data_IF_694390482319
#
_entry.id   IF_694390482319
#
_cell.length_a   1.000
_cell.length_b   1.000
_cell.length_c   1.000
_cell.angle_alpha   90.00
_cell.angle_beta   90.00
_cell.angle_gamma   90.00
#
_symmetry.space_group_name_H-M   'P 1'
#
loop_
_entity.id
_entity.type
_entity.pdbx_description
1 polymer ?
#
# COMPACT_ATOMS: atom_id res chain seq x y z
N UNK A 1 19.91 39.96 15.68
CA UNK A 1 21.34 39.62 15.82
C UNK A 1 21.51 38.29 14.43
N UNK A 2 22.57 39.04 13.53
CA UNK A 2 22.81 38.29 12.28
C UNK A 2 23.63 36.96 12.62
N UNK A 3 23.60 35.81 12.18
CA UNK A 3 24.97 35.25 11.30
C UNK A 3 24.20 33.81 10.52
N UNK A 4 24.77 34.23 9.15
CA UNK A 4 24.81 33.04 8.08
C UNK A 4 25.73 31.67 8.00
N UNK A 5 25.80 30.93 8.30
CA UNK A 5 26.90 30.03 8.17
C UNK A 5 26.68 29.07 6.68
N UNK A 6 27.45 29.56 5.71
CA UNK A 6 27.79 28.73 4.62
C UNK A 6 28.83 27.91 4.68
N UNK A 7 28.40 26.76 3.74
CA UNK A 7 29.63 25.53 3.74
C UNK A 7 28.88 24.90 2.73
N UNK A 8 28.92 24.77 1.33
CA UNK A 8 30.31 24.25 0.92
C UNK A 8 30.18 22.79 0.18
N UNK A 9 29.87 22.71 -1.24
CA UNK A 9 29.72 21.90 -2.17
C UNK A 9 31.06 20.98 -2.03
N UNK A 10 30.37 19.30 -2.58
CA UNK A 10 31.97 18.01 -2.90
C UNK A 10 30.74 17.69 -4.41
N UNK A 11 31.19 17.88 -5.22
CA UNK A 11 31.06 17.35 -6.27
C UNK A 11 32.10 15.96 -6.80
N UNK A 12 31.67 14.41 -6.41
CA UNK A 12 32.58 14.04 -7.08
C UNK A 12 32.02 13.15 -8.39
N UNK A 13 33.15 13.23 -9.66
CA UNK A 13 32.32 12.62 -10.61
C UNK A 13 33.21 12.05 -10.87
N UNK A 14 32.19 10.70 -11.23
CA UNK A 14 32.99 9.61 -11.39
C UNK A 14 32.71 9.08 -13.18
N UNK A 15 33.93 9.06 -13.72
CA UNK A 15 33.83 8.24 -14.85
C UNK A 15 34.02 6.90 -15.16
N UNK A 16 32.98 6.25 -15.51
CA UNK A 16 33.59 4.91 -15.83
C UNK A 16 34.07 5.15 -17.46
N UNK A 17 35.54 3.99 -17.56
CA UNK A 17 36.38 4.07 -18.84
C UNK A 17 35.79 2.85 -19.44
N UNK A 18 35.41 3.15 -20.63
CA UNK A 18 35.26 1.97 -21.76
C UNK A 18 36.57 1.35 -22.24
N UNK A 19 36.13 -0.14 -21.85
CA UNK A 19 37.42 -0.71 -22.93
C UNK A 19 37.19 -1.52 -23.90
N UNK A 20 37.26 -0.98 -25.44
CA UNK A 20 37.20 -1.55 -26.27
C UNK A 20 38.30 -2.43 -26.72
N UNK A 21 37.83 -3.59 -27.19
CA UNK A 21 38.77 -4.62 -27.89
C UNK A 21 38.07 -5.73 -28.12
N UNK A 22 38.11 -6.27 -29.56
CA UNK A 22 38.80 -5.92 -30.56
C UNK A 22 38.47 -7.16 -32.15
N UNK A 23 39.05 -6.34 -33.31
CA UNK A 23 38.33 -7.17 -34.29
C UNK A 23 39.31 -8.73 -34.45
N UNK A 24 38.64 -9.48 -35.31
CA UNK A 24 39.47 -10.58 -36.00
C UNK A 24 38.95 -11.11 -36.81
N UNK A 25 38.90 -11.01 -38.45
CA UNK A 25 38.03 -11.74 -38.98
C UNK A 25 38.48 -13.30 -39.17
N UNK A 26 37.50 -14.25 -39.70
CA UNK A 26 37.19 -15.77 -39.80
C UNK A 26 36.26 -15.76 -40.31
N UNK A 27 36.45 -15.76 -41.76
CA UNK A 27 35.14 -16.53 -42.77
C UNK A 27 35.29 -18.00 -42.08
N UNK A 28 33.96 -18.61 -42.40
CA UNK A 28 33.72 -19.74 -42.96
C UNK A 28 32.48 -20.36 -42.65
N UNK A 29 31.28 -20.94 -43.38
CA UNK A 29 29.84 -21.01 -42.97
C UNK A 29 29.77 -22.47 -42.72
N UNK A 30 28.91 -21.83 -41.70
CA UNK A 30 28.21 -22.89 -40.64
C UNK A 30 26.90 -22.42 -39.96
N UNK A 31 26.26 -22.94 -40.01
CA UNK A 31 24.57 -22.99 -39.92
C UNK A 31 24.87 -22.37 -38.69
N UNK A 32 23.92 -21.21 -38.11
CA UNK A 32 23.71 -20.63 -36.91
C UNK A 32 23.39 -21.79 -35.56
N UNK A 33 23.74 -21.70 -34.62
CA UNK A 33 23.72 -22.84 -33.84
C UNK A 33 21.76 -21.96 -33.02
N UNK A 34 21.07 -23.39 -32.67
CA UNK A 34 20.12 -22.90 -31.97
C UNK A 34 19.91 -21.51 -30.96
N UNK A 35 19.39 -20.58 -30.72
CA UNK A 35 19.82 -19.32 -30.16
C UNK A 35 19.11 -20.40 -28.69
N UNK A 36 19.75 -20.20 -27.60
CA UNK A 36 19.46 -20.75 -26.12
C UNK A 36 17.67 -20.08 -26.36
N UNK A 37 16.81 -20.71 -26.67
CA UNK A 37 15.79 -19.45 -25.84
C UNK A 37 15.85 -19.77 -24.29
N UNK A 38 16.07 -18.30 -23.93
CA UNK A 38 15.86 -17.30 -22.85
C UNK A 38 14.54 -17.81 -21.74
N UNK A 39 14.56 -18.81 -21.53
CA UNK A 39 13.44 -19.30 -20.54
C UNK A 39 13.35 -18.06 -19.72
N UNK A 40 12.72 -16.99 -19.69
CA UNK A 40 12.55 -16.05 -18.53
C UNK A 40 12.44 -16.73 -17.41
N UNK A 41 13.43 -16.88 -16.61
CA UNK A 41 13.33 -17.76 -15.44
C UNK A 41 12.31 -16.66 -14.45
N UNK A 42 11.43 -17.11 -14.18
CA UNK A 42 10.33 -16.13 -13.31
C UNK A 42 10.76 -16.36 -12.24
N UNK A 43 10.98 -15.44 -12.07
CA UNK A 43 11.66 -15.28 -10.26
C UNK A 43 10.43 -15.49 -9.23
N UNK A 44 11.34 -16.69 -8.85
CA UNK A 44 10.32 -17.61 -8.32
C UNK A 44 10.16 -16.89 -6.93
N UNK A 45 9.14 -16.68 -5.87
CA UNK A 45 9.01 -16.16 -4.91
C UNK A 45 8.02 -14.58 -4.85
N UNK A 46 7.68 -14.72 -5.82
CA UNK A 46 6.33 -13.45 -5.54
C UNK A 46 5.07 -14.33 -5.19
N UNK A 47 4.72 -14.08 -3.78
CA UNK A 47 3.13 -14.43 -3.29
C UNK A 47 2.37 -13.79 -4.63
N UNK A 48 1.86 -15.13 -5.64
CA UNK A 48 0.85 -14.88 -6.06
C UNK A 48 -0.31 -13.98 -5.94
N UNK A 49 -0.18 -12.53 -6.46
CA UNK A 49 -1.08 -11.49 -6.12
C UNK A 49 -2.44 -11.75 -6.49
N UNK A 50 -3.91 -11.29 -6.24
CA UNK A 50 -5.05 -11.36 -7.33
C UNK A 50 -5.10 -11.37 -8.55
N UNK A 51 -6.10 -12.15 -9.36
CA UNK A 51 -6.17 -12.70 -10.80
C UNK A 51 -6.09 -11.26 -11.48
N UNK A 52 -7.02 -10.54 -10.85
CA UNK A 52 -6.88 -8.84 -11.42
C UNK A 52 -5.98 -8.29 -10.93
N UNK A 53 -4.83 -7.44 -10.75
CA UNK A 53 -4.33 -6.27 -9.34
C UNK A 53 -4.67 -5.22 -9.67
N UNK A 54 -5.18 -4.69 -10.95
CA UNK A 54 -5.67 -3.10 -11.40
C UNK A 54 -6.80 -3.49 -10.60
N UNK A 55 -8.32 -4.15 -10.60
CA UNK A 55 -9.38 -4.34 -10.52
C UNK A 55 -9.07 -4.42 -8.97
N UNK A 56 -8.54 -5.10 -8.20
CA UNK A 56 -8.30 -5.28 -6.58
C UNK A 56 -7.74 -3.65 -6.39
N UNK A 57 -6.87 -3.45 -7.00
CA UNK A 57 -6.64 -2.11 -6.31
C UNK A 57 -7.68 -0.95 -6.46
N UNK A 58 -8.04 -0.40 -7.92
CA UNK A 58 -9.43 0.11 -7.45
C UNK A 58 -10.59 -0.09 -6.73
N UNK A 59 -10.87 -1.39 -6.12
CA UNK A 59 -11.79 -1.52 -5.03
C UNK A 59 -10.74 -1.45 -3.59
N UNK A 60 -10.00 -1.77 -3.56
CA UNK A 60 -9.16 -1.30 -2.13
C UNK A 60 -9.01 0.19 -2.06
N UNK A 61 -8.72 0.67 -2.91
CA UNK A 61 -9.15 2.27 -3.04
C UNK A 61 -10.55 2.80 -2.77
N UNK A 62 -11.15 2.06 -3.23
CA UNK A 62 -12.56 2.84 -3.29
C UNK A 62 -12.81 2.47 -1.63
N UNK A 63 -13.35 1.35 -1.50
CA UNK A 63 -13.36 1.00 -0.28
C UNK A 63 -13.34 1.44 1.21
N UNK A 64 -11.56 1.69 1.06
CA UNK A 64 -10.90 2.65 2.41
C UNK A 64 -11.48 3.85 2.04
N UNK A 65 -11.69 4.54 0.93
CA UNK A 65 -12.44 5.62 0.68
C UNK A 65 -13.71 5.74 1.70
N UNK A 66 -14.73 4.87 1.72
CA UNK A 66 -15.80 4.50 1.76
C UNK A 66 -16.00 4.09 3.37
N UNK A 67 -15.02 3.44 3.89
CA UNK A 67 -14.45 3.00 5.40
C UNK A 67 -14.35 4.77 6.11
N UNK A 68 -13.91 5.35 5.65
CA UNK A 68 -13.48 6.52 6.58
C UNK A 68 -14.11 8.00 5.81
N UNK A 69 -15.16 7.79 4.40
CA UNK A 69 -16.23 8.79 4.71
C UNK A 69 -17.35 9.05 5.15
N UNK A 70 -17.09 9.79 6.97
CA UNK A 70 -18.29 10.48 7.69
C UNK A 70 -19.83 10.20 7.19
N UNK A 71 -20.15 10.87 6.08
CA UNK A 71 -21.25 10.51 5.28
C UNK A 71 -21.99 9.18 5.33
N UNK A 72 -21.03 8.23 5.07
CA UNK A 72 -21.08 6.84 4.91
C UNK A 72 -21.77 6.20 5.74
N UNK A 73 -23.22 5.47 5.71
CA UNK A 73 -23.67 4.73 7.25
C UNK A 73 -22.83 3.53 7.62
N UNK A 74 -23.15 3.24 9.04
CA UNK A 74 -22.65 2.36 9.65
C UNK A 74 -22.75 1.07 9.17
N UNK A 75 -23.81 0.86 8.71
CA UNK A 75 -24.07 -0.37 8.26
C UNK A 75 -23.10 -0.69 6.81
N UNK A 76 -22.83 0.25 5.84
CA UNK A 76 -22.29 0.19 4.62
C UNK A 76 -20.75 0.17 5.11
N UNK A 77 -20.71 0.90 6.02
CA UNK A 77 -18.95 0.65 6.35
C UNK A 77 -18.82 -0.92 7.23
N UNK A 78 -20.00 -1.43 7.69
CA UNK A 78 -19.98 -2.81 7.79
C UNK A 78 -19.41 -3.46 6.57
N UNK A 79 -20.03 -3.32 5.76
CA UNK A 79 -20.23 -4.08 4.51
C UNK A 79 -18.37 -3.58 3.86
N UNK A 80 -17.71 -2.92 4.21
CA UNK A 80 -16.33 -2.94 3.76
C UNK A 80 -14.90 -3.09 4.49
N UNK A 81 -15.57 -3.51 5.84
CA UNK A 81 -14.95 -3.74 6.91
C UNK A 81 -15.31 -5.66 7.15
N UNK A 82 -13.48 -6.45 7.07
CA UNK A 82 -13.62 -7.40 7.65
C UNK A 82 -14.55 -7.97 8.94
N UNK A 83 -14.95 -9.02 8.79
CA UNK A 83 -16.10 -9.14 10.36
C UNK A 83 -16.84 -8.17 10.30
N UNK A 84 -17.51 -7.58 9.24
CA UNK A 84 -18.01 -6.44 9.72
C UNK A 84 -19.12 -6.49 11.33
N UNK A 85 -20.15 -7.24 10.79
CA UNK A 85 -20.93 -7.14 11.53
C UNK A 85 -20.77 -7.65 12.74
N UNK A 86 -19.37 -8.74 13.39
CA UNK A 86 -19.13 -8.73 14.52
C UNK A 86 -18.23 -7.81 15.33
N UNK A 87 -17.73 -6.44 14.28
CA UNK A 87 -17.14 -5.64 14.66
C UNK A 87 -17.67 -4.24 14.87
N UNK A 88 -19.05 -4.41 15.04
CA UNK A 88 -19.90 -3.64 15.07
C UNK A 88 -19.91 -2.60 16.03
N UNK A 89 -19.49 -3.08 17.22
CA UNK A 89 -19.57 -2.66 18.10
C UNK A 89 -17.95 -1.67 18.62
N UNK A 90 -17.02 -1.69 18.03
CA UNK A 90 -15.84 -1.51 17.82
C UNK A 90 -16.04 -0.43 16.87
N UNK A 91 -16.77 -0.48 15.59
CA UNK A 91 -17.27 0.30 14.68
C UNK A 91 -17.65 1.39 14.87
N UNK A 92 -18.67 1.19 15.79
CA UNK A 92 -19.57 2.71 16.24
C UNK A 92 -18.55 3.35 17.41
N UNK A 93 -18.02 3.16 18.45
CA UNK A 93 -17.04 3.75 18.80
C UNK A 93 -15.93 4.51 17.93
N UNK A 94 -15.63 3.73 16.99
CA UNK A 94 -14.88 4.72 16.11
C UNK A 94 -15.58 5.92 15.58
N UNK A 95 -16.85 5.79 14.76
CA UNK A 95 -17.10 6.28 13.59
C UNK A 95 -18.03 7.27 14.80
N UNK A 96 -18.55 7.32 16.14
CA UNK A 96 -19.10 8.11 16.91
C UNK A 96 -18.45 8.91 17.68
N UNK A 97 -16.83 8.53 17.57
CA UNK A 97 -16.39 9.66 17.91
C UNK A 97 -15.90 11.19 17.30
N UNK A 98 -16.07 11.87 17.54
CA UNK A 98 -15.98 13.55 17.32
C UNK A 98 -15.08 13.86 16.41
N UNK A 99 -13.83 13.01 16.35
CA UNK A 99 -12.90 13.02 15.55
C UNK A 99 -12.74 12.11 14.15
N UNK A 100 -13.88 10.66 14.24
CA UNK A 100 -13.84 9.60 13.40
C UNK A 100 -14.81 10.34 12.79
N UNK A 101 -16.28 11.04 13.02
CA UNK A 101 -16.72 12.10 11.65
C UNK A 101 -16.05 13.41 11.13
N UNK A 102 -15.15 13.39 11.27
CA UNK A 102 -14.16 14.16 10.68
C UNK A 102 -12.89 13.88 9.76
N UNK A 103 -12.34 12.47 10.35
CA UNK A 103 -11.42 12.18 9.38
C UNK A 103 -11.66 11.34 7.82
N UNK A 104 -10.90 11.90 6.85
CA UNK A 104 -11.12 11.26 5.74
C UNK A 104 -9.34 10.39 5.27
N UNK A 105 -9.44 9.48 4.63
CA UNK A 105 -8.29 8.57 4.32
C UNK A 105 -8.31 8.96 2.53
N UNK A 106 -6.96 8.91 2.15
CA UNK A 106 -6.50 9.08 0.91
C UNK A 106 -5.56 7.74 0.78
N UNK A 107 -5.87 6.98 -0.25
CA UNK A 107 -4.69 6.10 -0.13
C UNK A 107 -3.68 6.44 -1.25
N UNK A 108 -2.52 6.36 -0.98
CA UNK A 108 -1.44 6.47 -1.83
C UNK A 108 -1.22 5.32 -2.09
N UNK A 109 -0.57 4.32 -1.95
CA UNK A 109 0.06 2.73 -1.88
C UNK A 109 -0.77 1.92 -1.91
N UNK A 110 -1.01 0.66 -2.60
CA UNK A 110 -1.61 -0.62 -2.55
C UNK A 110 -0.76 -1.79 -2.83
N UNK A 111 -0.31 -2.33 -2.02
CA UNK A 111 1.01 -3.95 -2.50
C UNK A 111 0.16 -5.11 -1.81
N UNK A 112 0.40 -5.54 -2.72
CA UNK A 112 -0.59 -6.69 -2.21
C UNK A 112 0.80 -8.02 -2.06
N UNK A 113 0.38 -8.02 -0.92
CA UNK A 113 0.99 -9.59 -0.12
C UNK A 113 0.76 -10.77 -0.59
N UNK A 114 -0.59 -11.38 -0.96
CA UNK A 114 -1.04 -12.22 -1.42
C UNK A 114 -1.94 -12.46 -2.30
N UNK A 115 -2.72 -13.32 -2.69
CA UNK A 115 -3.89 -13.42 -3.20
C UNK A 115 -5.17 -12.87 -2.79
N UNK A 116 -5.17 -12.59 -1.30
CA UNK A 116 -5.88 -12.06 -0.56
C UNK A 116 -5.47 -11.03 0.50
N UNK A 117 -4.29 -10.97 0.44
CA UNK A 117 -3.70 -10.15 1.58
C UNK A 117 -3.30 -8.23 0.84
N UNK A 118 -3.27 -7.42 1.37
CA UNK A 118 -2.43 -6.06 0.64
C UNK A 118 -2.09 -5.35 1.73
N UNK A 119 -0.88 -4.46 1.86
CA UNK A 119 -0.36 -3.46 2.60
C UNK A 119 -1.06 -2.56 2.02
N UNK A 120 -1.52 -1.68 2.98
CA UNK A 120 -1.92 0.39 2.32
C UNK A 120 -1.74 1.16 2.92
N UNK A 121 -0.82 2.00 2.07
CA UNK A 121 -0.02 3.28 2.13
C UNK A 121 -1.72 4.29 2.36
N UNK A 122 -1.69 5.14 3.31
CA UNK A 122 -2.62 5.87 2.92
C UNK A 122 -2.20 7.43 3.96
N UNK A 123 -3.26 8.34 3.49
CA UNK A 123 -2.70 10.06 4.72
C UNK A 123 -4.28 9.92 4.82
N UNK A 124 -4.00 10.26 6.41
CA UNK A 124 -5.42 10.59 6.93
C UNK A 124 -5.49 12.29 7.43
N UNK A 125 -6.72 12.59 6.99
CA UNK A 125 -6.81 14.41 7.27
C UNK A 125 -7.93 14.48 8.54
N UNK A 126 -8.09 15.41 9.08
CA UNK A 126 -8.69 15.66 10.15
C UNK A 126 -9.24 17.38 10.03
N UNK A 127 -10.74 17.48 9.88
CA UNK A 127 -10.77 18.43 9.51
C UNK A 127 -10.12 19.03 8.24
N UNK A 128 -9.97 18.80 7.55
CA UNK A 128 -9.11 18.85 5.94
C UNK A 128 -7.95 19.16 6.04
N UNK A 129 -7.17 19.05 7.42
CA UNK A 129 -5.87 19.55 7.65
C UNK A 129 -5.41 17.69 7.75
N UNK A 130 -4.28 17.64 7.01
CA UNK A 130 -3.02 16.63 7.55
C UNK A 130 -2.78 15.84 8.84
N UNK A 131 -3.59 14.83 9.40
CA UNK A 131 -3.37 14.13 10.63
C UNK A 131 -2.43 13.40 10.64
N UNK A 132 -1.95 12.61 9.66
CA UNK A 132 -0.93 11.71 9.42
C UNK A 132 -0.87 11.32 8.13
N UNK A 133 0.19 12.17 7.30
CA UNK A 133 0.93 12.38 6.22
C UNK A 133 1.06 10.46 5.47
N UNK A 134 1.30 9.86 6.25
CA UNK A 134 1.62 8.19 5.57
C UNK A 134 1.68 7.63 7.11
N UNK A 135 0.15 6.37 6.92
CA UNK A 135 -0.46 5.47 7.69
C UNK A 135 0.00 4.28 7.02
N UNK A 136 0.23 3.45 7.85
CA UNK A 136 -0.05 1.85 7.36
C UNK A 136 -1.17 1.19 7.99
N UNK A 137 -1.57 0.25 6.74
CA UNK A 137 -2.51 -0.82 7.09
C UNK A 137 -3.15 -1.84 6.30
N UNK A 138 -3.81 -2.42 6.36
CA UNK A 138 -3.44 -3.86 5.57
C UNK A 138 -5.26 -4.24 4.94
N UNK A 139 -5.51 -4.66 4.12
CA UNK A 139 -6.67 -5.02 3.58
C UNK A 139 -6.25 -6.28 3.50
N UNK A 140 -8.02 -6.87 2.96
CA UNK A 140 -8.18 -8.23 2.97
C UNK A 140 -9.21 -8.60 2.27
N UNK A 141 -8.92 -9.65 1.44
CA UNK A 141 -10.27 -10.06 0.22
C UNK A 141 -10.83 -11.22 1.45
N UNK A 142 -11.97 -10.27 1.50
CA UNK A 142 -13.27 -11.79 2.65
C UNK A 142 -14.37 -11.38 1.31
N UNK A 143 -14.32 -13.07 1.07
CA UNK A 143 -15.62 -13.52 0.25
C UNK A 143 -15.89 -12.92 -0.91
N UNK A 144 -15.15 -12.35 -1.96
CA UNK A 144 -14.57 -11.60 -3.45
C UNK A 144 -14.96 -9.85 -3.05
N UNK A 145 -14.70 -9.64 -1.83
CA UNK A 145 -14.67 -7.74 -1.63
C UNK A 145 -13.63 -7.52 -0.93
N UNK A 146 -12.78 -6.69 -1.30
CA UNK A 146 -11.84 -6.16 -0.48
C UNK A 146 -12.21 -5.21 0.29
N UNK A 147 -11.59 -5.61 1.86
CA UNK A 147 -11.91 -4.53 3.00
C UNK A 147 -10.90 -4.15 3.48
N UNK A 148 -11.46 -3.45 4.89
CA UNK A 148 -10.37 -2.94 5.62
C UNK A 148 -9.87 -3.86 6.63
N UNK A 149 -8.84 -4.27 6.52
CA UNK A 149 -8.83 -5.01 7.72
C UNK A 149 -8.96 -5.09 9.61
N UNK A 150 -9.55 -5.80 10.09
CA UNK A 150 -9.82 -5.79 11.52
C UNK A 150 -8.62 -5.05 12.73
N UNK A 151 -7.39 -5.58 11.98
CA UNK A 151 -6.05 -4.96 12.78
C UNK A 151 -5.75 -3.19 12.29
N UNK A 152 -6.91 -3.30 11.12
CA UNK A 152 -6.13 -1.58 10.90
C UNK A 152 -7.25 -0.85 11.48
N UNK A 153 -8.34 -1.43 11.72
CA UNK A 153 -9.43 -0.56 12.60
C UNK A 153 -8.78 -0.81 14.10
N UNK A 154 -8.44 -1.22 14.61
CA UNK A 154 -8.04 -1.50 15.97
C UNK A 154 -6.73 -0.62 16.46
N UNK A 155 -6.32 -0.89 14.97
CA UNK A 155 -4.83 0.01 15.42
C UNK A 155 -5.11 1.91 15.76
N UNK A 156 -6.29 1.87 14.60
CA UNK A 156 -7.00 3.33 14.33
C UNK A 156 -7.57 3.33 16.31
N UNK A 157 -8.26 2.87 16.56
CA UNK A 157 -9.25 2.72 17.89
C UNK A 157 -7.88 3.14 19.15
N UNK A 158 -7.04 2.27 18.92
CA UNK A 158 -5.83 2.45 19.64
C UNK A 158 -4.98 3.91 19.93
N UNK A 159 -5.11 4.18 18.39
CA UNK A 159 -4.13 5.91 18.05
C UNK A 159 -5.17 7.09 18.56
N UNK A 160 -6.23 6.59 18.77
CA UNK A 160 -7.14 7.35 19.26
C UNK A 160 -7.36 7.80 20.99
N UNK A 161 -6.56 6.86 20.99
CA UNK A 161 -6.44 6.95 22.93
C UNK A 161 -7.43 5.83 23.82
N UNK A 162 -8.28 5.10 22.75
CA UNK A 162 -8.85 4.06 23.56
C UNK A 162 -7.79 2.83 23.68
N UNK A 163 -7.70 2.80 25.23
CA UNK A 163 -6.59 1.75 25.43
C UNK A 163 -7.61 -0.08 25.24
N UNK A 164 -8.92 -0.26 25.31
CA UNK A 164 -9.52 -1.30 25.17
C UNK A 164 -10.93 -0.90 23.95
N UNK A 165 -10.48 -1.18 22.98
CA UNK A 165 -11.07 -1.12 21.67
C UNK A 165 -12.48 -1.45 21.63
N UNK A 166 -12.54 -3.19 22.74
CA UNK A 166 -13.58 -3.87 22.70
C UNK A 166 -13.47 -5.56 22.16
N UNK A 167 -14.23 -6.20 22.14
CA UNK A 167 -14.19 -7.32 21.50
C UNK A 167 -13.92 -7.54 20.34
N UNK A 168 -13.26 -8.60 19.75
CA UNK A 168 -12.56 -8.54 18.19
C UNK A 168 -10.88 -7.89 17.92
N UNK A 169 -10.73 -6.60 18.84
CA UNK A 169 -9.54 -6.40 18.87
C UNK A 169 -8.37 -6.43 20.17
#
# INVERSE_FOLDING_TARGET
>A
MRSPVLAAAAVLLFVPAVAACGDDSGDEGGSPPPQPSVETSGKAGDPAGPADPAAAEKEVRANWQRFFDPAVSLKDKEAVLENGAEMRQVLQSFSGDERGKQVRARVAKVEFTSAKDADVTYALTLKGATALPSASGTAVDQDGTWKVSVKTLCALVQLSGNKSPGPGC
#
